data_IF_650808795146
#
_entry.id   IF_650808795146
#
_cell.length_a   1.000
_cell.length_b   1.000
_cell.length_c   1.000
_cell.angle_alpha   90.00
_cell.angle_beta   90.00
_cell.angle_gamma   90.00
#
_symmetry.space_group_name_H-M   'P 1'
#
loop_
_entity.id
_entity.type
_entity.pdbx_description
1 polymer ?
#
# COMPACT_ATOMS: atom_id res chain seq x y z
N UNK A 1 -23.01 -23.30 27.69
CA UNK A 1 -23.83 -22.98 29.24
C UNK A 1 -25.39 -23.65 28.82
N UNK A 2 -25.53 -24.77 29.60
CA UNK A 2 -26.92 -24.74 29.95
C UNK A 2 -27.58 -23.68 30.98
N UNK A 3 -27.57 -22.54 30.49
CA UNK A 3 -28.15 -21.96 31.88
C UNK A 3 -29.29 -21.66 32.51
N UNK A 4 -29.35 -22.08 33.68
CA UNK A 4 -30.69 -21.76 34.28
C UNK A 4 -30.82 -20.16 34.30
N UNK A 5 -31.80 -19.66 34.13
CA UNK A 5 -32.35 -18.34 33.39
C UNK A 5 -31.65 -18.17 34.88
N UNK A 6 -31.03 -16.81 34.50
CA UNK A 6 -30.74 -15.83 35.68
C UNK A 6 -31.85 -14.94 35.57
N UNK A 7 -32.25 -15.08 36.60
CA UNK A 7 -33.57 -14.41 36.65
C UNK A 7 -33.42 -12.80 36.33
N UNK A 8 -33.53 -12.01 35.20
CA UNK A 8 -33.65 -10.81 35.32
C UNK A 8 -35.36 -10.18 35.85
N UNK A 9 -35.31 -10.14 36.69
CA UNK A 9 -36.88 -9.52 37.34
C UNK A 9 -37.19 -8.60 36.56
N UNK A 10 -38.15 -8.46 35.17
CA UNK A 10 -38.92 -7.82 34.99
C UNK A 10 -40.10 -7.55 34.55
N UNK A 11 -41.08 -6.80 35.04
CA UNK A 11 -42.48 -6.79 35.76
C UNK A 11 -43.50 -7.23 34.80
N UNK A 12 -44.32 -8.09 35.29
CA UNK A 12 -45.48 -8.47 34.35
C UNK A 12 -46.49 -7.10 33.38
N UNK A 13 -46.31 -7.22 32.03
CA UNK A 13 -47.40 -7.24 31.16
C UNK A 13 -48.21 -8.13 30.70
N UNK A 14 -49.62 -8.32 31.13
CA UNK A 14 -50.32 -9.66 30.63
C UNK A 14 -50.80 -9.29 28.96
N UNK A 15 -50.98 -10.06 28.73
CA UNK A 15 -51.67 -10.70 27.67
C UNK A 15 -50.35 -11.05 26.60
N UNK A 16 -50.41 -12.32 25.95
CA UNK A 16 -51.56 -13.33 25.81
C UNK A 16 -50.35 -14.90 26.20
N UNK A 17 -51.16 -15.86 26.52
CA UNK A 17 -50.29 -16.96 26.87
C UNK A 17 -50.13 -17.98 25.76
N UNK A 18 -48.93 -18.50 25.02
CA UNK A 18 -48.53 -19.66 24.70
C UNK A 18 -48.57 -20.85 25.59
N UNK A 19 -49.32 -21.72 25.65
CA UNK A 19 -50.07 -22.82 26.32
C UNK A 19 -48.59 -23.70 26.54
N UNK A 20 -48.62 -24.82 27.78
CA UNK A 20 -48.31 -26.30 28.14
C UNK A 20 -47.34 -26.67 26.97
N UNK A 21 -46.59 -27.01 27.12
CA UNK A 21 -45.91 -27.69 25.80
C UNK A 21 -44.97 -28.92 26.03
N UNK A 22 -44.86 -29.34 27.56
CA UNK A 22 -44.93 -30.87 27.85
C UNK A 22 -45.98 -31.55 27.77
N UNK A 23 -45.94 -32.71 27.31
CA UNK A 23 -46.85 -33.35 27.25
C UNK A 23 -47.60 -34.06 28.58
N UNK A 24 -46.71 -33.55 29.46
CA UNK A 24 -47.52 -33.80 30.95
C UNK A 24 -47.95 -32.49 31.64
N UNK A 25 -48.57 -31.40 30.52
CA UNK A 25 -49.35 -30.28 30.66
C UNK A 25 -48.39 -29.05 31.67
N UNK A 26 -47.53 -29.30 32.50
CA UNK A 26 -46.71 -28.68 33.46
C UNK A 26 -45.99 -28.10 32.36
N UNK A 27 -45.79 -26.90 32.89
CA UNK A 27 -44.85 -26.23 32.35
C UNK A 27 -43.74 -26.33 32.99
N UNK A 28 -42.22 -26.34 32.45
CA UNK A 28 -41.22 -26.62 32.79
C UNK A 28 -40.48 -25.56 33.62
N UNK A 29 -40.34 -25.65 34.63
CA UNK A 29 -39.39 -24.33 35.45
C UNK A 29 -38.19 -24.87 35.62
N UNK A 30 -37.20 -23.48 35.83
CA UNK A 30 -35.89 -23.72 35.99
C UNK A 30 -35.39 -24.30 37.07
N UNK A 31 -36.14 -24.83 37.70
CA UNK A 31 -36.12 -25.85 38.94
C UNK A 31 -36.16 -27.17 38.95
N UNK A 32 -36.76 -27.20 36.87
CA UNK A 32 -37.37 -28.72 36.71
C UNK A 32 -35.73 -29.62 35.94
N UNK A 33 -36.02 -30.54 36.62
CA UNK A 33 -34.69 -31.05 34.89
C UNK A 33 -35.06 -31.07 34.56
N UNK A 34 -34.97 -30.26 33.07
CA UNK A 34 -35.42 -29.99 31.96
C UNK A 34 -34.24 -29.64 30.64
N UNK A 35 -34.80 -29.97 29.23
CA UNK A 35 -34.22 -29.83 28.49
C UNK A 35 -35.02 -28.76 27.50
N UNK A 36 -33.86 -27.93 26.88
CA UNK A 36 -34.50 -26.91 25.73
C UNK A 36 -34.06 -27.46 24.35
N UNK A 37 -35.12 -27.85 23.39
CA UNK A 37 -35.38 -28.01 22.12
C UNK A 37 -34.02 -26.93 21.03
N UNK A 38 -33.28 -26.91 20.68
CA UNK A 38 -32.41 -25.95 19.78
C UNK A 38 -33.59 -25.81 18.78
N UNK A 39 -33.93 -25.95 17.93
CA UNK A 39 -34.74 -25.83 17.08
C UNK A 39 -36.32 -25.24 17.44
N UNK A 40 -36.92 -25.56 18.56
CA UNK A 40 -37.86 -24.31 18.54
C UNK A 40 -38.06 -23.49 20.08
N UNK A 41 -36.84 -23.68 21.06
CA UNK A 41 -36.66 -22.86 21.80
C UNK A 41 -37.32 -23.18 22.94
N UNK A 42 -38.35 -24.33 22.90
CA UNK A 42 -39.38 -24.80 23.62
C UNK A 42 -38.46 -25.80 24.91
N UNK A 43 -39.09 -25.91 26.21
CA UNK A 43 -38.06 -26.56 27.36
C UNK A 43 -39.41 -28.28 27.51
N UNK A 44 -38.67 -29.29 27.68
CA UNK A 44 -39.44 -30.05 28.26
C UNK A 44 -38.63 -31.42 29.15
N UNK A 45 -39.36 -31.62 29.75
CA UNK A 45 -39.07 -32.53 31.21
C UNK A 45 -38.02 -33.81 30.56
N UNK A 46 -37.19 -34.42 30.75
CA UNK A 46 -36.78 -35.84 30.22
C UNK A 46 -37.78 -36.70 30.07
N UNK A 47 -38.58 -36.95 31.51
CA UNK A 47 -39.51 -38.25 31.04
C UNK A 47 -40.99 -38.05 29.91
N UNK A 48 -41.46 -36.63 30.00
CA UNK A 48 -42.21 -36.08 28.84
C UNK A 48 -41.75 -36.81 27.38
N UNK A 49 -40.70 -36.55 26.68
CA UNK A 49 -39.71 -36.90 25.68
C UNK A 49 -39.03 -38.15 25.99
N UNK A 50 -38.77 -38.86 26.51
CA UNK A 50 -39.07 -40.12 26.67
C UNK A 50 -36.62 -40.06 26.41
N UNK A 51 -36.58 -38.97 27.54
CA UNK A 51 -34.71 -39.14 27.17
C UNK A 51 -34.49 -39.59 28.95
N UNK A 52 -33.98 -40.77 28.58
CA UNK A 52 -33.53 -41.45 29.52
C UNK A 52 -32.56 -40.69 31.04
N UNK A 53 -32.23 -40.95 32.39
CA UNK A 53 -31.95 -40.01 32.87
C UNK A 53 -30.00 -40.48 32.53
N UNK A 54 -29.39 -41.43 31.95
CA UNK A 54 -28.30 -41.37 31.85
C UNK A 54 -27.94 -40.06 30.50
N UNK A 55 -29.15 -40.36 29.28
CA UNK A 55 -29.00 -39.48 28.23
C UNK A 55 -28.86 -37.81 28.83
N UNK A 56 -29.38 -38.08 29.41
CA UNK A 56 -29.56 -36.68 30.29
C UNK A 56 -28.25 -36.10 31.08
N UNK A 57 -27.82 -37.14 31.49
CA UNK A 57 -26.74 -36.41 32.46
C UNK A 57 -25.42 -36.88 31.11
N UNK A 58 -25.60 -37.03 30.02
CA UNK A 58 -24.27 -36.82 29.10
C UNK A 58 -24.75 -35.71 28.52
N UNK A 59 -25.99 -35.26 27.96
CA UNK A 59 -26.07 -33.58 28.05
C UNK A 59 -25.97 -32.35 28.55
N UNK A 60 -25.93 -32.90 30.08
CA UNK A 60 -25.27 -32.01 31.34
C UNK A 60 -24.12 -32.13 31.05
N UNK A 61 -23.40 -32.83 30.65
CA UNK A 61 -21.95 -33.51 30.72
C UNK A 61 -21.46 -32.36 29.34
N UNK A 62 -21.65 -32.47 28.29
CA UNK A 62 -21.27 -32.10 27.01
C UNK A 62 -21.37 -30.53 27.30
N UNK A 63 -22.31 -30.25 27.75
CA UNK A 63 -23.23 -28.78 27.59
C UNK A 63 -21.68 -27.85 28.73
N UNK A 64 -21.50 -29.06 29.91
CA UNK A 64 -20.88 -28.27 30.82
C UNK A 64 -19.07 -27.95 30.04
N UNK A 65 -18.85 -29.17 29.76
CA UNK A 65 -17.37 -29.06 28.37
C UNK A 65 -17.62 -28.52 27.21
N UNK A 66 -18.62 -27.03 27.25
CA UNK A 66 -18.78 -26.29 25.94
C UNK A 66 -18.40 -27.57 24.86
N UNK A 67 -19.17 -28.54 24.68
CA UNK A 67 -19.62 -29.42 23.79
C UNK A 67 -20.18 -29.58 23.28
N UNK A 68 -20.57 -28.78 21.96
CA UNK A 68 -22.00 -28.48 21.23
C UNK A 68 -22.50 -29.66 20.75
N UNK A 69 -23.59 -30.33 22.10
CA UNK A 69 -24.61 -30.94 21.78
C UNK A 69 -25.89 -30.72 21.48
N UNK A 70 -26.06 -30.31 20.27
CA UNK A 70 -27.49 -30.20 20.09
C UNK A 70 -28.79 -31.47 20.27
N UNK A 71 -29.66 -31.00 21.17
CA UNK A 71 -31.00 -31.67 21.37
C UNK A 71 -32.38 -31.11 20.68
N UNK A 72 -32.69 -32.27 20.19
CA UNK A 72 -34.34 -31.52 19.16
C UNK A 72 -35.27 -32.19 19.83
N UNK A 73 -36.18 -32.05 19.93
CA UNK A 73 -37.74 -32.64 20.46
C UNK A 73 -38.03 -33.66 19.53
N UNK A 74 -39.22 -34.61 19.51
CA UNK A 74 -39.44 -35.35 18.51
C UNK A 74 -40.15 -34.96 17.62
N UNK A 75 -41.07 -33.64 17.64
CA UNK A 75 -41.16 -33.19 16.39
C UNK A 75 -40.60 -32.23 15.64
N UNK A 76 -39.37 -31.78 16.09
CA UNK A 76 -37.88 -30.72 15.17
C UNK A 76 -37.78 -32.35 14.76
N UNK A 77 -37.24 -33.25 15.21
CA UNK A 77 -36.57 -34.53 13.95
C UNK A 77 -37.76 -34.81 13.92
N UNK A 78 -38.62 -35.19 13.64
CA UNK A 78 -39.37 -35.56 12.64
C UNK A 78 -40.17 -34.66 11.51
N UNK A 79 -39.85 -33.44 11.74
CA UNK A 79 -39.77 -32.52 10.58
C UNK A 79 -38.34 -32.39 9.48
N UNK A 80 -39.04 -33.42 8.12
CA UNK A 80 -38.39 -33.64 7.16
C UNK A 80 -37.76 -32.41 6.58
N UNK A 81 -38.02 -31.03 7.39
CA UNK A 81 -36.90 -29.61 6.93
C UNK A 81 -35.88 -29.58 7.36
N UNK A 82 -35.00 -30.53 7.53
CA UNK A 82 -33.51 -30.80 8.14
C UNK A 82 -32.44 -29.50 7.43
N UNK A 83 -33.08 -28.51 7.16
CA UNK A 83 -32.08 -27.49 6.77
C UNK A 83 -32.02 -26.23 7.47
N UNK A 84 -33.16 -26.28 9.03
CA UNK A 84 -33.19 -25.33 10.43
C UNK A 84 -31.80 -25.92 11.29
N UNK A 85 -30.74 -24.94 10.53
CA UNK A 85 -29.75 -24.54 11.69
C UNK A 85 -30.40 -23.72 13.16
N UNK A 86 -30.53 -23.90 14.11
CA UNK A 86 -30.82 -23.42 15.29
C UNK A 86 -30.54 -22.01 15.38
N UNK A 87 -31.25 -21.22 15.28
CA UNK A 87 -31.38 -19.73 15.56
C UNK A 87 -30.23 -19.34 16.18
N UNK A 88 -29.54 -20.15 17.51
CA UNK A 88 -29.04 -19.84 18.14
C UNK A 88 -27.25 -20.27 17.92
N UNK A 89 -27.50 -21.34 17.12
CA UNK A 89 -26.47 -21.85 15.87
C UNK A 89 -25.86 -20.82 15.05
N UNK A 90 -26.85 -20.63 14.07
CA UNK A 90 -26.77 -19.15 13.26
C UNK A 90 -25.96 -17.69 13.58
N UNK A 91 -26.86 -17.91 14.80
CA UNK A 91 -26.15 -16.10 15.54
C UNK A 91 -24.60 -16.60 15.72
N UNK A 92 -24.30 -17.26 16.39
CA UNK A 92 -22.75 -17.85 17.29
C UNK A 92 -22.14 -18.37 15.61
N UNK A 93 -22.40 -19.11 15.01
CA UNK A 93 -21.83 -19.17 13.62
C UNK A 93 -21.43 -17.74 12.76
N UNK A 94 -22.70 -17.09 12.82
CA UNK A 94 -22.67 -15.28 12.37
C UNK A 94 -21.28 -14.47 13.14
N UNK A 95 -21.21 -14.44 14.26
CA UNK A 95 -20.50 -13.89 15.15
C UNK A 95 -19.54 -14.49 15.02
N UNK A 96 -18.87 -16.03 14.85
CA UNK A 96 -17.36 -16.22 14.38
C UNK A 96 -16.80 -16.20 12.83
N UNK A 97 -18.12 -16.15 11.82
CA UNK A 97 -17.71 -15.75 10.45
C UNK A 97 -17.22 -14.37 10.79
N UNK A 98 -17.76 -13.20 11.37
CA UNK A 98 -17.44 -11.56 11.43
C UNK A 98 -15.85 -11.81 12.25
N UNK A 99 -15.85 -12.54 13.39
CA UNK A 99 -14.36 -12.69 13.70
C UNK A 99 -13.15 -13.22 12.97
N UNK A 100 -13.57 -13.85 12.42
CA UNK A 100 -12.89 -14.33 10.99
C UNK A 100 -12.54 -13.36 9.95
N UNK A 101 -13.34 -12.81 9.47
CA UNK A 101 -13.60 -11.86 8.98
C UNK A 101 -12.75 -10.41 8.98
N UNK A 102 -12.48 -9.92 9.92
CA UNK A 102 -12.04 -8.87 10.92
C UNK A 102 -10.55 -9.73 11.25
N UNK A 103 -10.25 -10.84 11.43
CA UNK A 103 -8.98 -11.08 11.43
C UNK A 103 -8.40 -11.06 10.01
N UNK A 104 -9.12 -11.48 9.37
CA UNK A 104 -8.35 -11.55 7.79
C UNK A 104 -8.24 -10.25 7.38
N UNK A 105 -8.90 -9.49 7.31
CA UNK A 105 -8.50 -7.37 7.57
C UNK A 105 -7.30 -7.48 8.15
N UNK A 106 -7.08 -7.54 9.56
CA UNK A 106 -6.00 -7.35 10.36
C UNK A 106 -4.93 -7.95 9.52
N UNK A 107 -5.05 -8.74 9.12
CA UNK A 107 -3.74 -9.66 8.55
C UNK A 107 -3.05 -9.14 7.10
N UNK A 108 -4.55 -9.67 6.46
CA UNK A 108 -4.20 -8.22 5.33
C UNK A 108 -3.67 -7.31 5.38
N UNK A 109 -3.76 -6.04 6.31
CA UNK A 109 -3.14 -4.64 6.54
C UNK A 109 -2.21 -4.86 7.08
N UNK A 110 -1.43 -5.93 7.87
CA UNK A 110 -0.11 -6.41 8.58
C UNK A 110 0.85 -7.05 7.48
N UNK A 111 0.37 -7.78 6.54
CA UNK A 111 0.68 -8.28 5.01
C UNK A 111 1.49 -6.95 4.50
N UNK A 112 0.36 -5.53 4.28
CA UNK A 112 0.32 -4.76 3.27
C UNK A 112 1.91 -4.15 4.19
N UNK A 113 2.01 -3.87 5.24
CA UNK A 113 2.29 -3.49 6.27
C UNK A 113 4.17 -3.90 5.81
N UNK A 114 4.58 -4.97 6.10
CA UNK A 114 5.13 -5.95 5.86
C UNK A 114 5.71 -5.64 4.44
N UNK A 115 4.95 -5.79 3.21
CA UNK A 115 5.39 -5.71 2.06
C UNK A 115 5.68 -3.96 1.67
N UNK A 116 5.80 -3.33 2.31
CA UNK A 116 6.06 -1.65 2.08
C UNK A 116 7.17 -1.57 3.10
N UNK A 117 7.56 -2.25 4.07
CA UNK A 117 8.91 -2.08 4.90
C UNK A 117 9.99 -3.38 3.79
N UNK A 118 9.54 -4.20 3.35
CA UNK A 118 10.43 -4.78 2.77
C UNK A 118 10.95 -4.38 1.40
N UNK A 119 10.19 -3.27 0.80
CA UNK A 119 10.60 -2.81 -0.06
C UNK A 119 11.59 -1.23 -0.08
N UNK A 120 11.05 -1.04 1.14
CA UNK A 120 11.75 0.46 1.71
C UNK A 120 13.28 -0.22 1.91
N UNK A 121 13.55 -1.13 3.14
CA UNK A 121 14.65 -2.04 3.25
C UNK A 121 15.50 -2.36 1.96
N UNK A 122 14.82 -3.06 0.87
CA UNK A 122 15.45 -3.28 0.07
C UNK A 122 15.73 -2.38 -0.60
N UNK A 123 15.58 -0.98 -0.74
CA UNK A 123 15.71 0.61 -1.64
C UNK A 123 17.47 0.44 -0.90
N UNK A 124 17.03 0.46 0.19
CA UNK A 124 17.70 1.16 0.99
C UNK A 124 19.15 0.18 1.27
N UNK A 125 19.22 -0.89 1.12
CA UNK A 125 20.41 -1.92 0.99
C UNK A 125 21.16 -1.73 -0.85
N UNK A 126 20.21 -1.55 -1.31
CA UNK A 126 20.50 -1.16 -2.83
C UNK A 126 21.11 0.46 -2.73
N UNK A 127 20.96 1.45 -2.10
CA UNK A 127 21.35 3.00 -2.36
C UNK A 127 22.69 2.32 -1.42
N UNK A 128 22.88 1.93 -0.34
CA UNK A 128 24.41 1.22 0.13
C UNK A 128 24.86 0.88 -0.70
N UNK A 129 24.86 -0.33 -1.61
CA UNK A 129 25.85 -0.84 -2.80
C UNK A 129 26.09 0.57 -3.62
N UNK A 130 25.46 1.08 -3.89
CA UNK A 130 25.13 1.81 -5.15
C UNK A 130 26.57 3.18 -3.98
N UNK A 131 26.92 3.61 -2.95
CA UNK A 131 26.97 4.66 -2.01
C UNK A 131 28.38 4.95 -2.71
N UNK A 132 28.94 4.20 -3.06
CA UNK A 132 30.29 4.53 -3.42
C UNK A 132 30.79 4.69 -4.85
N UNK A 133 28.96 4.39 -5.30
CA UNK A 133 29.56 4.40 -7.32
C UNK A 133 28.85 5.96 -8.10
N UNK A 134 29.61 5.81 -9.17
CA UNK A 134 29.31 6.57 -9.99
C UNK A 134 28.98 6.29 -11.27
N UNK A 135 28.50 7.20 -11.93
CA UNK A 135 28.09 6.90 -13.75
C UNK A 135 28.74 8.01 -14.34
N UNK A 136 29.23 7.00 -15.63
CA UNK A 136 29.90 8.54 -16.40
C UNK A 136 29.15 8.20 -17.82
N UNK A 137 29.25 9.11 -18.52
CA UNK A 137 28.29 9.37 -19.52
C UNK A 137 29.14 9.73 -20.88
N UNK A 138 28.64 9.27 -21.99
CA UNK A 138 30.15 9.70 -23.38
C UNK A 138 31.09 9.82 -23.04
N UNK A 139 31.64 9.03 -22.42
CA UNK A 139 33.14 8.97 -22.41
C UNK A 139 33.28 7.51 -23.49
N UNK A 140 33.84 8.11 -24.46
CA UNK A 140 34.26 7.36 -25.74
C UNK A 140 35.59 6.24 -25.63
N UNK A 141 35.63 4.92 -25.31
CA UNK A 141 36.77 3.66 -25.53
C UNK A 141 37.57 4.12 -26.20
N UNK A 142 38.55 4.09 -25.34
CA UNK A 142 40.02 4.13 -26.83
C UNK A 142 40.43 2.66 -27.09
N UNK A 143 40.36 2.30 -28.08
CA UNK A 143 41.30 1.17 -29.26
C UNK A 143 42.01 1.11 -28.19
N UNK A 144 42.43 -0.18 -28.13
CA UNK A 144 43.97 -0.30 -27.04
C UNK A 144 43.65 0.01 -25.58
N UNK A 145 43.14 1.18 -25.38
CA UNK A 145 43.34 1.61 -23.67
C UNK A 145 42.18 0.60 -22.69
N UNK A 146 42.81 -0.02 -21.80
CA UNK A 146 41.41 0.18 -20.55
C UNK A 146 40.88 0.89 -20.04
N UNK A 147 39.87 1.04 -20.51
CA UNK A 147 38.88 1.80 -19.52
C UNK A 147 39.24 2.79 -17.96
N UNK A 148 39.87 1.73 -17.76
CA UNK A 148 40.94 2.27 -16.30
C UNK A 148 41.91 3.69 -16.53
N UNK A 149 42.72 3.62 -17.49
CA UNK A 149 43.57 4.42 -17.23
C UNK A 149 42.97 5.53 -18.08
N UNK A 150 41.85 5.66 -18.77
CA UNK A 150 41.42 6.93 -19.63
C UNK A 150 40.80 7.45 -18.37
N UNK A 151 40.27 6.72 -18.06
CA UNK A 151 38.96 7.35 -16.28
C UNK A 151 40.27 8.32 -15.48
N UNK A 152 41.65 7.37 -15.20
CA UNK A 152 42.22 8.13 -14.56
C UNK A 152 43.03 9.31 -14.90
N UNK A 153 43.77 9.40 -16.95
CA UNK A 153 43.85 10.81 -17.41
C UNK A 153 42.85 11.55 -17.35
N UNK A 154 41.62 11.25 -17.64
CA UNK A 154 39.93 11.99 -17.72
C UNK A 154 40.31 12.99 -16.32
N UNK A 155 40.34 11.90 -15.52
CA UNK A 155 39.64 12.65 -13.61
C UNK A 155 41.39 13.81 -13.32
N UNK A 156 41.92 13.35 -13.49
CA UNK A 156 43.31 14.11 -13.18
C UNK A 156 43.81 15.29 -14.04
N UNK A 157 43.71 15.23 -15.51
CA UNK A 157 43.91 15.87 -16.02
C UNK A 157 42.43 17.09 -16.23
N UNK A 158 41.59 16.78 -16.45
CA UNK A 158 40.08 18.01 -16.14
C UNK A 158 39.72 17.79 -14.91
N UNK A 159 39.68 17.10 -13.89
CA UNK A 159 38.84 17.48 -12.44
C UNK A 159 40.02 17.87 -11.60
N UNK A 160 41.19 17.55 -11.78
CA UNK A 160 42.71 17.56 -10.97
C UNK A 160 42.66 16.65 -9.97
N UNK A 161 41.24 15.67 -9.64
CA UNK A 161 41.29 15.11 -8.71
C UNK A 161 42.31 14.02 -9.06
N UNK A 162 43.34 14.07 -7.91
CA UNK A 162 44.35 12.50 -8.00
C UNK A 162 43.92 10.95 -7.36
N UNK A 163 43.53 9.88 -8.19
CA UNK A 163 42.79 8.87 -7.96
C UNK A 163 44.25 7.96 -8.19
N UNK A 164 44.50 7.49 -6.38
CA UNK A 164 44.96 5.99 -6.36
C UNK A 164 44.26 4.90 -7.13
N UNK A 165 45.20 4.22 -8.11
CA UNK A 165 44.71 2.63 -8.71
C UNK A 165 43.91 2.03 -7.54
N UNK A 166 44.38 1.93 -6.37
CA UNK A 166 43.87 1.08 -5.30
C UNK A 166 42.08 1.57 -4.90
N UNK A 167 41.89 2.76 -5.02
CA UNK A 167 40.43 3.20 -4.80
C UNK A 167 39.89 3.00 -5.54
N UNK A 168 39.84 2.19 -7.11
CA UNK A 168 39.23 1.96 -7.64
C UNK A 168 38.86 -0.12 -7.15
N UNK A 169 37.26 -0.35 -6.83
CA UNK A 169 37.27 -1.80 -7.20
C UNK A 169 36.95 -2.31 -7.99
N UNK A 170 35.67 -1.55 -9.14
CA UNK A 170 35.39 -2.49 -9.85
C UNK A 170 35.01 -1.09 -11.00
N UNK A 171 35.00 -1.34 -12.43
CA UNK A 171 34.77 -1.08 -13.70
C UNK A 171 33.83 -2.02 -14.52
N UNK A 172 32.69 -1.62 -15.15
CA UNK A 172 32.04 -2.28 -16.02
C UNK A 172 30.93 -1.25 -16.74
N UNK A 173 31.10 -1.40 -18.30
CA UNK A 173 29.98 -0.63 -19.29
C UNK A 173 28.53 -1.03 -18.98
N UNK A 174 28.06 -0.59 -19.02
CA UNK A 174 26.59 -0.70 -19.74
C UNK A 174 26.19 -1.13 -20.98
N UNK A 175 25.70 -2.54 -21.31
CA UNK A 175 25.88 -2.44 -22.72
C UNK A 175 24.28 -2.04 -23.12
N UNK A 176 24.10 -1.68 -24.21
CA UNK A 176 22.88 -0.70 -25.03
C UNK A 176 22.87 -1.34 -25.91
N UNK A 177 20.97 -2.49 -25.50
CA UNK A 177 20.70 -3.32 -26.26
C UNK A 177 20.14 -3.20 -27.55
N UNK A 178 20.53 -1.43 -28.28
CA UNK A 178 20.49 -1.56 -29.78
C UNK A 178 21.68 -1.51 -30.46
N UNK A 179 21.58 -2.63 -30.79
CA UNK A 179 22.77 -3.07 -32.04
C UNK A 179 22.76 -1.57 -32.83
N UNK A 180 21.69 -0.85 -33.36
CA UNK A 180 21.76 0.15 -34.27
C UNK A 180 22.08 1.54 -33.77
N UNK A 181 22.38 1.42 -33.10
CA UNK A 181 23.18 3.11 -32.40
C UNK A 181 25.03 2.74 -31.75
N UNK A 182 25.50 2.84 -33.25
CA UNK A 182 26.90 2.38 -32.71
C UNK A 182 27.89 3.89 -32.29
N UNK A 183 26.36 4.82 -32.89
CA UNK A 183 27.76 6.40 -32.74
C UNK A 183 27.35 6.77 -30.90
N UNK A 184 27.18 6.20 -29.63
CA UNK A 184 26.68 6.73 -28.54
C UNK A 184 27.03 5.95 -28.03
N UNK A 185 28.20 6.26 -26.91
CA UNK A 185 29.16 5.65 -26.38
C UNK A 185 28.68 5.07 -25.27
N UNK A 186 28.74 4.06 -24.47
CA UNK A 186 28.01 3.32 -23.50
C UNK A 186 28.44 3.83 -22.19
N UNK A 187 27.53 3.45 -21.38
CA UNK A 187 27.90 4.30 -19.98
C UNK A 187 29.08 3.70 -19.15
N UNK A 188 29.57 4.21 -18.20
CA UNK A 188 30.67 3.39 -17.71
C UNK A 188 30.48 3.72 -16.06
N UNK A 189 29.98 2.62 -15.69
CA UNK A 189 30.05 2.09 -14.38
C UNK A 189 31.39 2.43 -13.25
N UNK A 190 31.73 3.17 -12.28
CA UNK A 190 32.73 2.94 -11.32
C UNK A 190 32.45 3.24 -10.18
N UNK A 191 32.86 1.60 -9.10
CA UNK A 191 32.60 1.50 -8.15
C UNK A 191 33.67 1.86 -7.05
N UNK A 192 33.75 2.54 -6.51
CA UNK A 192 35.43 2.78 -5.46
C UNK A 192 34.72 2.29 -4.14
N UNK A 193 36.51 2.12 -3.59
CA UNK A 193 36.72 1.35 -1.79
C UNK A 193 36.71 2.51 -1.23
N UNK A 194 36.50 3.52 -1.50
CA UNK A 194 36.47 4.98 -0.74
C UNK A 194 35.57 5.83 -1.35
N UNK A 195 34.68 6.57 -0.25
CA UNK A 195 33.78 7.47 -0.38
C UNK A 195 33.93 8.62 -0.65
N UNK A 196 34.93 8.84 0.35
CA UNK A 196 35.59 10.90 -0.23
C UNK A 196 36.35 10.79 -1.29
N UNK A 197 37.21 10.03 -2.04
CA UNK A 197 37.53 9.87 -3.74
C UNK A 197 36.14 10.25 -4.89
N UNK A 198 35.08 9.54 -4.61
CA UNK A 198 33.54 9.58 -5.54
C UNK A 198 32.91 11.17 -5.02
N UNK A 199 33.41 11.14 -3.94
CA UNK A 199 32.47 12.91 -3.63
C UNK A 199 33.56 14.00 -3.61
N UNK A 200 34.88 14.22 -4.09
CA UNK A 200 35.56 14.61 -4.75
C UNK A 200 35.42 15.24 -6.10
N UNK A 201 35.56 13.82 -6.96
CA UNK A 201 35.03 13.82 -8.19
C UNK A 201 33.97 14.05 -8.35
N UNK A 202 32.65 13.94 -7.74
CA UNK A 202 31.57 14.44 -7.93
C UNK A 202 30.98 16.10 -7.87
N UNK A 203 31.93 16.78 -6.79
CA UNK A 203 32.46 18.06 -6.75
C UNK A 203 32.64 19.01 -7.27
N UNK A 204 33.83 18.58 -8.31
CA UNK A 204 34.79 19.38 -9.20
C UNK A 204 33.91 18.82 -10.85
N UNK A 205 33.02 17.70 -10.95
CA UNK A 205 32.75 16.79 -11.75
C UNK A 205 31.84 18.53 -12.84
N UNK A 206 31.17 19.35 -12.34
CA UNK A 206 30.31 20.67 -12.79
C UNK A 206 31.80 21.60 -13.87
N UNK A 207 32.81 21.22 -13.38
CA UNK A 207 33.99 22.11 -13.72
C UNK A 207 34.23 21.77 -15.42
N UNK A 208 33.40 20.88 -15.86
CA UNK A 208 33.89 19.96 -16.83
C UNK A 208 32.79 20.74 -17.97
N UNK A 209 31.94 21.20 -17.61
CA UNK A 209 31.07 22.43 -18.15
C UNK A 209 31.50 23.22 -18.88
N UNK A 210 32.47 23.89 -18.43
CA UNK A 210 33.12 24.85 -19.03
C UNK A 210 34.91 24.54 -19.32
N UNK A 211 35.05 23.67 -19.94
CA UNK A 211 36.40 22.95 -20.74
C UNK A 211 36.57 23.38 -22.14
N UNK A 212 37.16 23.89 -22.00
CA UNK A 212 37.50 24.42 -24.03
C UNK A 212 37.71 23.24 -24.78
N UNK A 213 37.55 22.16 -24.18
CA UNK A 213 37.67 21.24 -25.17
C UNK A 213 36.19 20.24 -25.19
N UNK A 214 35.69 20.50 -26.62
CA UNK A 214 34.41 20.07 -27.03
C UNK A 214 33.75 18.47 -26.27
N UNK A 215 35.36 17.39 -26.33
CA UNK A 215 35.25 16.50 -26.04
C UNK A 215 34.91 15.88 -24.75
N UNK A 216 35.14 16.82 -24.26
CA UNK A 216 35.67 16.99 -22.37
C UNK A 216 33.80 17.59 -21.78
N UNK A 217 33.54 18.35 -22.76
CA UNK A 217 32.26 19.09 -22.20
C UNK A 217 31.22 18.58 -22.28
N UNK A 218 31.06 17.57 -23.38
CA UNK A 218 29.79 16.24 -23.63
C UNK A 218 30.82 15.60 -22.70
N UNK A 219 31.21 14.89 -21.93
CA UNK A 219 31.31 14.30 -20.57
C UNK A 219 30.16 14.31 -19.43
N UNK A 220 29.23 13.62 -19.09
CA UNK A 220 28.47 13.76 -17.57
C UNK A 220 29.50 12.76 -16.56
N UNK A 221 29.82 12.90 -15.06
CA UNK A 221 29.68 12.58 -14.35
C UNK A 221 28.78 12.68 -13.35
N UNK A 222 28.35 11.64 -12.73
CA UNK A 222 26.89 11.39 -11.78
C UNK A 222 26.83 10.81 -10.58
N UNK A 223 25.92 10.95 -9.60
CA UNK A 223 25.83 9.31 -8.48
C UNK A 223 25.06 8.51 -9.46
N UNK A 224 25.50 6.98 -9.12
CA UNK A 224 24.84 5.65 -9.21
C UNK A 224 23.51 6.01 -8.30
N UNK A 225 22.61 6.31 -8.84
CA UNK A 225 21.02 6.15 -8.43
C UNK A 225 20.57 4.58 -8.63
N UNK A 226 19.43 4.28 -7.73
CA UNK A 226 18.79 3.66 -7.78
C UNK A 226 17.91 3.63 -8.64
N UNK A 227 17.05 2.64 -9.22
CA UNK A 227 15.72 2.88 -9.84
C UNK A 227 14.73 3.74 -9.83
N UNK A 228 14.79 3.57 -8.37
CA UNK A 228 13.70 4.34 -7.70
C UNK A 228 14.23 5.65 -7.33
N UNK A 229 15.31 5.84 -7.24
CA UNK A 229 15.88 7.60 -7.25
C UNK A 229 15.80 8.27 -8.46
N UNK A 230 16.38 7.41 -9.27
CA UNK A 230 16.52 7.75 -10.82
C UNK A 230 14.78 8.54 -11.21
N UNK A 231 14.19 7.51 -10.75
CA UNK A 231 12.21 8.15 -11.07
C UNK A 231 11.86 9.46 -10.60
N UNK A 232 12.55 9.17 -8.92
CA UNK A 232 12.11 10.44 -8.33
C UNK A 232 12.53 11.81 -8.57
N UNK A 233 14.37 11.83 -9.15
CA UNK A 233 15.11 12.82 -9.90
C UNK A 233 14.28 13.20 -11.17
N UNK A 234 14.05 11.79 -11.86
CA UNK A 234 13.23 12.49 -12.70
C UNK A 234 12.14 13.35 -12.72
N UNK A 235 11.25 12.38 -12.26
CA UNK A 235 9.27 13.41 -11.73
C UNK A 235 9.83 14.52 -11.37
N UNK A 236 10.63 15.00 -10.33
CA UNK A 236 11.15 15.96 -9.48
C UNK A 236 11.63 17.52 -10.80
N UNK A 237 12.59 16.43 -11.46
CA UNK A 237 12.97 17.45 -13.05
C UNK A 237 11.54 18.34 -13.47
N UNK A 238 11.30 16.77 -14.10
CA UNK A 238 9.39 17.36 -14.84
C UNK A 238 8.40 18.18 -14.20
N UNK A 239 8.56 18.45 -12.71
CA UNK A 239 7.54 19.16 -12.18
C UNK A 239 8.50 20.28 -12.14
N UNK A 240 9.72 20.65 -11.73
CA UNK A 240 10.51 21.88 -11.62
C UNK A 240 10.12 22.56 -13.59
N UNK A 241 10.52 21.98 -14.59
CA UNK A 241 10.05 22.32 -16.03
C UNK A 241 8.98 22.85 -16.35
N UNK A 242 7.58 22.27 -15.52
CA UNK A 242 6.37 23.09 -15.80
C UNK A 242 6.34 24.35 -14.81
N UNK A 243 6.54 24.14 -13.55
CA UNK A 243 6.72 25.11 -12.52
C UNK A 243 7.51 26.71 -13.39
N UNK A 244 8.59 26.39 -14.16
CA UNK A 244 9.15 27.48 -14.95
C UNK A 244 8.72 27.87 -16.42
N UNK A 245 7.68 26.82 -16.84
CA UNK A 245 6.72 26.93 -17.84
C UNK A 245 5.41 27.99 -17.50
N UNK A 246 4.84 27.13 -16.35
CA UNK A 246 3.57 28.20 -15.88
C UNK A 246 4.24 29.90 -15.48
N UNK A 247 5.40 29.83 -14.94
CA UNK A 247 5.91 31.01 -14.48
C UNK A 247 6.13 32.05 -15.64
N UNK A 248 6.64 31.52 -16.82
CA UNK A 248 7.00 32.58 -17.90
C UNK A 248 5.52 32.74 -18.56
N UNK A 249 4.34 32.12 -18.33
CA UNK A 249 2.80 32.03 -19.33
C UNK A 249 1.93 33.51 -18.46
N UNK A 250 2.60 33.50 -17.01
CA UNK A 250 2.25 34.36 -16.51
C UNK A 250 3.07 35.51 -16.09
N UNK A 251 3.92 35.88 -16.88
CA UNK A 251 4.90 36.91 -17.03
C UNK A 251 4.20 37.39 -18.34
N UNK A 252 4.51 36.64 -19.30
CA UNK A 252 3.96 37.08 -20.50
C UNK A 252 2.60 37.88 -20.23
N UNK A 253 1.27 36.79 -20.07
CA UNK A 253 0.01 37.58 -19.40
C UNK A 253 0.22 38.89 -18.89
N UNK A 254 0.74 38.69 -17.54
CA UNK A 254 1.37 40.48 -17.15
C UNK A 254 1.84 41.54 -17.67
N UNK A 255 2.16 41.08 -18.86
CA UNK A 255 3.17 42.35 -19.95
C UNK A 255 1.49 42.63 -20.75
N UNK A 256 1.13 41.79 -21.54
CA UNK A 256 -0.04 42.11 -22.42
C UNK A 256 -1.30 43.15 -21.43
N UNK A 257 -1.59 42.77 -20.68
CA UNK A 257 -2.40 43.11 -19.43
C UNK A 257 -2.18 44.77 -19.37
N UNK A 258 -0.76 45.04 -19.23
CA UNK A 258 -0.40 46.33 -18.47
C UNK A 258 -0.70 47.19 -20.07
N UNK A 259 -0.57 47.04 -21.58
CA UNK A 259 -0.26 47.27 -22.36
C UNK A 259 -1.88 47.96 -22.82
N UNK A 260 -2.70 46.45 -22.69
CA UNK A 260 -4.18 47.33 -22.53
C UNK A 260 -4.94 47.97 -21.67
N UNK A 261 -4.19 48.09 -20.11
CA UNK A 261 -4.91 48.81 -19.36
C UNK A 261 -4.21 50.14 -19.71
N UNK A 262 -2.80 50.39 -20.31
CA UNK A 262 -2.92 51.96 -21.00
C UNK A 262 -3.81 52.25 -22.36
N UNK A 263 -3.53 51.65 -22.62
CA UNK A 263 -5.25 52.23 -23.68
C UNK A 263 -6.72 52.41 -22.99
N UNK A 264 -6.70 51.80 -22.27
CA UNK A 264 -7.97 52.08 -21.36
C UNK A 264 -8.07 52.74 -20.09
N UNK A 265 -7.30 53.56 -19.85
CA UNK A 265 -7.38 54.34 -18.99
C UNK A 265 -7.92 55.44 -19.56
N UNK A 266 -8.23 55.54 -20.97
CA UNK A 266 -8.66 57.12 -21.23
C UNK A 266 -10.52 56.35 -21.55
N UNK A 267 -10.60 55.70 -21.08
CA UNK A 267 -12.22 55.32 -21.56
C UNK A 267 -12.75 54.62 -19.78
N UNK A 268 -13.50 55.96 -19.20
CA UNK A 268 -14.47 55.63 -18.17
C UNK A 268 -14.20 54.70 -16.70
N UNK A 269 -14.18 55.50 -15.78
CA UNK A 269 -15.30 55.94 -15.12
C UNK A 269 -16.85 54.95 -15.15
N UNK A 270 -17.06 54.38 -13.53
CA UNK A 270 -18.80 53.79 -13.78
C UNK A 270 -18.51 52.36 -14.64
N UNK A 271 -18.38 51.40 -13.67
CA UNK A 271 -19.62 50.09 -13.33
C UNK A 271 -19.21 49.27 -12.13
N UNK A 272 -20.13 48.89 -11.30
CA UNK A 272 -20.24 48.23 -10.37
C UNK A 272 -19.63 46.67 -10.02
N UNK A 273 -18.91 45.97 -9.23
CA UNK A 273 -18.95 45.17 -8.42
C UNK A 273 -20.39 44.29 -8.75
N UNK A 274 -19.83 42.67 -8.93
CA UNK A 274 -20.84 41.81 -8.96
C UNK A 274 -19.30 40.28 -8.31
N UNK A 275 -19.92 39.86 -6.95
CA UNK A 275 -19.03 38.87 -6.35
C UNK A 275 -19.58 37.48 -7.15
N UNK A 276 -18.80 36.65 -7.11
CA UNK A 276 -19.08 34.95 -7.29
C UNK A 276 -18.38 33.89 -6.33
N UNK A 277 -18.92 33.32 -5.67
CA UNK A 277 -18.58 32.95 -4.65
C UNK A 277 -18.95 31.40 -4.85
N UNK A 278 -18.54 30.29 -5.24
CA UNK A 278 -19.12 29.16 -4.38
C UNK A 278 -18.26 27.75 -5.02
N UNK A 279 -17.69 26.86 -3.50
CA UNK A 279 -18.42 25.28 -3.45
C UNK A 279 -17.39 24.26 -4.74
N UNK A 280 -16.11 24.15 -3.87
CA UNK A 280 -15.05 22.48 -4.49
C UNK A 280 -14.89 22.16 -3.36
N UNK A 281 -15.64 20.79 -2.39
CA UNK A 281 -14.63 20.46 -1.85
C UNK A 281 -15.18 18.54 -1.95
N UNK A 282 -15.65 18.06 -2.62
CA UNK A 282 -16.37 16.75 -2.68
C UNK A 282 -15.70 15.56 -3.71
N UNK A 283 -14.27 15.99 -4.08
CA UNK A 283 -13.81 14.78 -5.14
C UNK A 283 -12.62 14.06 -4.23
N UNK A 284 -11.98 14.37 -3.64
CA UNK A 284 -10.64 13.71 -3.01
C UNK A 284 -10.63 12.57 -2.62
N UNK A 285 -11.45 11.72 -2.55
CA UNK A 285 -10.89 9.92 -2.01
C UNK A 285 -11.18 9.07 -3.26
N UNK A 286 -12.00 8.81 -4.28
CA UNK A 286 -11.81 8.45 -5.54
C UNK A 286 -10.97 8.54 -6.08
N UNK A 287 -10.19 9.72 -6.01
CA UNK A 287 -8.77 9.78 -7.39
C UNK A 287 -7.57 9.24 -6.58
N UNK A 288 -7.41 8.99 -5.63
CA UNK A 288 -6.32 8.19 -4.62
C UNK A 288 -6.15 6.98 -5.15
N UNK A 289 -7.15 6.13 -5.42
CA UNK A 289 -6.99 4.91 -5.83
C UNK A 289 -6.79 4.49 -7.28
N UNK A 290 -7.10 5.40 -7.77
CA UNK A 290 -6.94 5.27 -9.47
C UNK A 290 -5.35 5.99 -9.41
N UNK A 291 -4.63 6.90 -8.84
CA UNK A 291 -3.13 7.37 -8.71
C UNK A 291 -2.43 6.55 -8.18
N UNK A 292 -3.07 5.55 -7.40
CA UNK A 292 -1.93 4.22 -7.30
C UNK A 292 -1.76 3.38 -8.08
N UNK A 293 -2.72 3.17 -8.77
CA UNK A 293 -2.25 2.02 -9.76
C UNK A 293 -1.91 2.77 -11.29
N UNK A 294 -2.24 3.87 -11.21
CA UNK A 294 -1.78 4.31 -12.68
C UNK A 294 -0.11 4.44 -12.26
N UNK A 295 0.24 4.68 -11.02
CA UNK A 295 1.80 4.85 -10.80
C UNK A 295 2.61 3.19 -11.28
N UNK A 296 1.76 2.40 -10.76
CA UNK A 296 2.47 1.20 -11.06
C UNK A 296 2.56 0.30 -12.42
N UNK A 297 1.38 0.76 -12.74
CA UNK A 297 1.27 0.41 -14.44
C UNK A 297 2.49 1.29 -14.99
N UNK A 298 2.72 2.82 -15.15
CA UNK A 298 3.95 3.71 -15.11
C UNK A 298 5.41 2.95 -14.99
N UNK A 299 4.99 2.28 -13.77
CA UNK A 299 6.46 2.07 -13.15
C UNK A 299 7.05 0.27 -14.10
N UNK A 300 5.85 -0.21 -14.87
CA UNK A 300 6.60 -1.60 -15.49
C UNK A 300 6.82 -0.96 -16.80
N UNK A 301 6.40 -0.24 -17.25
CA UNK A 301 6.77 0.86 -18.96
C UNK A 301 7.75 1.22 -18.74
N UNK A 302 8.38 1.65 -17.83
CA UNK A 302 9.85 2.19 -17.50
C UNK A 302 10.73 1.12 -17.27
N UNK A 303 10.35 0.32 -16.67
CA UNK A 303 10.93 -1.22 -16.61
C UNK A 303 11.85 -1.98 -17.73
N UNK A 304 11.02 -1.94 -18.42
CA UNK A 304 11.39 -2.72 -19.92
C UNK A 304 12.17 -1.77 -20.72
N UNK A 305 13.02 -0.47 -20.35
CA UNK A 305 13.33 0.02 -20.90
C UNK A 305 14.99 0.80 -20.47
N UNK A 306 15.09 0.12 -19.60
CA UNK A 306 16.50 0.04 -18.54
C UNK A 306 16.86 -0.71 -18.10
#
# INVERSE_FOLDING_TARGET
MYKRRKTQDSPKSSESQPQTLCSCQAIATDNDNALQCDACDTWFHPGCVNVSPMAYTAYQTLAEQQQFSNWFCSKCLNDKNVDRVPPRCRQTLSDRIDKIEHHLTTLNNKHDQLVDRLDELNENLEREKRRKNIIVKNLSPVESTNDRDVVFRFVQNHLGVKIDPSSIDSMWRFKTSSATDNDRPSLLGIAFNDLSVRSSILAKAPIIKNSSDALVKIVYIRKHLTKKQSLQAFEARQQRDRSQEEQQQSTTSSVVNKDNNRLNQNSNVRRDNINNNNNSTNNNILNNTQQKQQKTRRYHRLSNRY
#
